data_IF_656681583515
#
_entry.id   IF_656681583515
#
_cell.length_a   1.000
_cell.length_b   1.000
_cell.length_c   1.000
_cell.angle_alpha   90.00
_cell.angle_beta   90.00
_cell.angle_gamma   90.00
#
_symmetry.space_group_name_H-M   'P 1'
#
loop_
_entity.id
_entity.type
_entity.pdbx_description
1 polymer ?
#
# COMPACT_ATOMS: atom_id res chain seq x y z
N UNK A 1 23.05 -11.39 -1.49
CA UNK A 1 22.72 -10.76 -2.30
C UNK A 1 21.53 -11.24 -2.91
N UNK A 2 20.59 -9.76 -3.09
CA UNK A 2 19.40 -10.28 -3.55
C UNK A 2 19.85 -11.22 -5.10
N UNK A 3 19.12 -12.28 -5.25
CA UNK A 3 19.60 -12.62 -6.35
C UNK A 3 18.91 -11.81 -7.99
N UNK A 4 19.70 -11.44 -8.69
CA UNK A 4 18.90 -10.60 -9.82
C UNK A 4 18.14 -10.87 -10.82
N UNK A 5 18.00 -12.82 -11.10
CA UNK A 5 17.09 -13.15 -11.46
C UNK A 5 15.84 -13.11 -11.14
N UNK A 6 15.84 -13.01 -9.48
CA UNK A 6 14.74 -13.48 -9.23
C UNK A 6 13.46 -11.93 -8.80
N UNK A 7 14.26 -11.32 -9.07
CA UNK A 7 13.85 -9.49 -8.78
C UNK A 7 13.02 -9.13 -10.27
N UNK A 8 14.13 -9.92 -11.34
CA UNK A 8 13.76 -9.45 -12.81
C UNK A 8 12.11 -10.22 -13.05
N UNK A 9 12.23 -11.71 -12.22
CA UNK A 9 10.88 -12.51 -12.66
C UNK A 9 9.74 -12.35 -11.87
N UNK A 10 10.27 -11.45 -10.83
CA UNK A 10 8.68 -10.76 -9.98
C UNK A 10 8.37 -9.33 -10.46
N UNK A 11 9.41 -8.71 -10.98
CA UNK A 11 9.08 -7.42 -11.65
C UNK A 11 8.01 -7.79 -13.16
N UNK A 12 8.81 -9.23 -13.85
CA UNK A 12 8.50 -9.50 -15.09
C UNK A 12 6.92 -10.17 -14.96
N UNK A 13 6.67 -10.26 -13.63
CA UNK A 13 5.00 -11.33 -13.25
C UNK A 13 4.01 -10.11 -13.25
N UNK A 14 4.67 -8.94 -12.32
CA UNK A 14 4.20 -7.33 -12.11
C UNK A 14 3.55 -7.25 -13.48
N UNK A 15 4.13 -6.94 -14.50
CA UNK A 15 3.92 -6.41 -15.60
C UNK A 15 2.92 -7.58 -16.36
N UNK A 16 3.05 -8.49 -16.33
CA UNK A 16 1.95 -9.52 -17.25
C UNK A 16 1.02 -9.45 -16.54
N UNK A 17 0.73 -9.14 -15.12
CA UNK A 17 0.01 -9.31 -14.47
C UNK A 17 -1.19 -7.87 -14.07
N UNK A 18 -0.81 -7.01 -14.78
CA UNK A 18 -0.74 -5.26 -14.94
C UNK A 18 -0.82 -4.13 -16.44
N UNK A 19 -1.65 -5.17 -17.31
CA UNK A 19 -1.72 -4.62 -18.73
C UNK A 19 -2.48 -2.90 -19.22
N UNK A 20 -2.88 -2.96 -17.82
CA UNK A 20 -3.44 -1.37 -17.47
C UNK A 20 -3.60 -0.98 -15.99
N UNK A 21 -3.62 0.27 -15.92
CA UNK A 21 -3.61 0.95 -14.92
C UNK A 21 -4.38 0.43 -13.83
N UNK A 22 -5.93 0.12 -14.36
CA UNK A 22 -6.87 -0.59 -13.25
C UNK A 22 -5.90 -2.04 -12.67
N UNK A 23 -5.65 -2.69 -13.59
CA UNK A 23 -5.02 -4.01 -13.01
C UNK A 23 -3.39 -3.71 -12.42
N UNK A 24 -2.83 -3.14 -12.57
CA UNK A 24 -1.43 -2.40 -11.55
C UNK A 24 -1.99 -1.80 -10.99
N UNK A 25 -3.00 -1.50 -10.00
CA UNK A 25 -3.52 -0.81 -8.91
C UNK A 25 -4.08 -2.53 -8.50
N UNK A 26 -4.66 -2.94 -8.80
CA UNK A 26 -5.44 -3.89 -8.49
C UNK A 26 -4.15 -5.62 -8.05
N UNK A 27 -3.24 -5.34 -8.82
CA UNK A 27 -1.83 -6.22 -8.48
C UNK A 27 -1.30 -5.52 -7.18
N UNK A 28 -1.16 -4.36 -7.10
CA UNK A 28 -0.61 -3.19 -6.44
C UNK A 28 -1.30 -4.03 -4.71
N UNK A 29 -2.42 -3.19 -4.90
CA UNK A 29 -3.39 -3.97 -3.40
C UNK A 29 -3.13 -5.58 -3.02
N UNK A 30 -3.40 -6.73 -3.79
CA UNK A 30 -2.71 -7.66 -3.76
C UNK A 30 -1.63 -8.36 -3.28
N UNK A 31 -0.51 -7.72 -3.59
CA UNK A 31 0.98 -7.31 -3.24
C UNK A 31 1.16 -6.92 -1.65
N UNK A 32 0.39 -5.49 -1.83
CA UNK A 32 0.42 -4.49 -0.12
C UNK A 32 -0.25 -5.36 0.80
N UNK A 33 -1.29 -6.14 0.34
CA UNK A 33 -2.32 -6.69 1.24
C UNK A 33 -1.61 -8.11 2.07
N UNK A 34 -0.84 -8.79 1.21
CA UNK A 34 0.32 -9.30 1.55
C UNK A 34 1.68 -9.59 2.69
N UNK A 35 2.24 -8.32 1.78
CA UNK A 35 3.07 -7.42 2.57
C UNK A 35 2.46 -6.67 4.33
N UNK A 36 1.37 -7.22 4.62
CA UNK A 36 0.88 -6.69 5.87
C UNK A 36 -0.10 -5.17 5.80
N UNK A 37 0.04 -5.12 4.34
CA UNK A 37 -0.81 -3.39 4.95
C UNK A 37 -2.74 -3.68 4.73
N UNK A 38 -3.15 -2.74 5.81
CA UNK A 38 -4.51 -2.60 5.81
C UNK A 38 -5.33 -1.64 4.99
N UNK A 39 -6.19 -2.00 4.33
CA UNK A 39 -6.95 -1.20 2.98
C UNK A 39 -8.01 -0.32 3.84
N UNK A 40 -7.65 0.81 3.91
CA UNK A 40 -8.53 1.85 4.32
C UNK A 40 -9.39 2.72 2.75
N UNK A 41 -10.71 3.29 3.41
CA UNK A 41 -11.68 3.94 2.89
C UNK A 41 -11.00 5.45 2.69
N UNK A 42 -11.05 5.96 1.66
CA UNK A 42 -10.12 7.92 1.37
C UNK A 42 -11.26 8.41 2.26
N UNK A 43 -13.07 7.79 1.83
CA UNK A 43 -14.35 8.77 2.77
C UNK A 43 -14.42 8.73 3.85
N UNK A 44 -13.78 7.97 4.62
CA UNK A 44 -14.26 7.70 6.20
C UNK A 44 -12.90 8.38 7.26
N UNK A 45 -13.31 8.93 7.95
CA UNK A 45 -12.28 8.85 9.12
C UNK A 45 -11.57 8.34 9.86
N UNK A 46 -10.07 8.12 9.63
CA UNK A 46 -9.16 7.48 9.61
C UNK A 46 -8.41 7.42 10.95
N UNK A 47 -8.99 6.39 11.39
CA UNK A 47 -8.30 5.91 13.08
C UNK A 47 -7.20 5.31 12.76
N UNK A 48 -6.10 5.80 12.69
CA UNK A 48 -4.34 4.98 12.34
C UNK A 48 -3.92 5.48 13.52
N UNK A 49 -2.92 3.51 13.43
CA UNK A 49 -2.27 2.91 14.71
C UNK A 49 -0.70 3.34 14.39
N UNK A 50 0.06 3.64 15.31
CA UNK A 50 1.52 3.80 14.93
C UNK A 50 1.65 2.16 15.12
N UNK A 51 3.18 2.21 14.19
CA UNK A 51 3.50 0.86 13.49
C UNK A 51 2.66 0.07 12.33
N UNK A 52 1.56 0.39 12.43
CA UNK A 52 0.53 -0.40 11.06
C UNK A 52 0.88 0.64 9.61
N UNK A 53 0.41 -0.17 8.75
CA UNK A 53 0.79 0.69 7.05
C UNK A 53 -1.01 0.17 6.77
N UNK A 54 -1.04 1.31 5.85
CA UNK A 54 -2.09 1.42 5.40
C UNK A 54 -1.93 1.73 3.75
N UNK A 55 -3.34 1.04 2.93
CA UNK A 55 -3.02 1.79 1.67
C UNK A 55 -4.95 2.17 1.17
N UNK A 56 -4.93 3.26 0.36
CA UNK A 56 -6.35 3.03 -0.25
C UNK A 56 -6.07 3.79 -1.84
N UNK A 57 -7.12 3.60 -2.45
CA UNK A 57 -7.44 3.85 -3.92
C UNK A 57 -8.23 4.85 -4.13
N UNK A 58 -7.76 5.37 -5.14
CA UNK A 58 -8.68 6.97 -5.48
C UNK A 58 -8.93 6.60 -7.61
N UNK A 59 -10.51 6.34 -7.33
CA UNK A 59 -10.86 5.95 -8.88
C UNK A 59 -10.36 4.44 -9.32
N UNK A 60 -10.16 3.61 -8.57
CA UNK A 60 -9.20 2.34 -8.96
C UNK A 60 -8.27 2.66 -9.69
N UNK A 61 -7.52 3.46 -10.46
CA UNK A 61 -6.82 3.94 -10.96
C UNK A 61 -5.64 4.59 -10.58
N UNK A 62 -5.74 4.95 -9.15
CA UNK A 62 -4.77 5.75 -8.36
C UNK A 62 -4.48 4.64 -6.86
N UNK A 63 -2.72 4.34 -6.62
CA UNK A 63 -3.17 3.71 -5.60
C UNK A 63 -2.36 4.57 -4.56
N UNK A 64 -2.36 4.62 -3.50
CA UNK A 64 -1.49 5.36 -1.97
C UNK A 64 -1.31 4.60 -0.88
N UNK A 65 0.14 3.86 -0.42
CA UNK A 65 0.73 3.55 0.48
C UNK A 65 1.69 3.72 1.18
N UNK A 66 0.96 4.06 2.70
CA UNK A 66 2.09 4.81 3.56
C UNK A 66 2.07 3.87 5.28
N UNK A 67 3.27 3.74 6.17
CA UNK A 67 3.53 3.33 6.96
C UNK A 67 3.15 4.35 8.43
N UNK A 68 2.65 4.35 9.33
CA UNK A 68 2.84 5.11 10.30
C UNK A 68 3.94 4.73 11.31
N UNK A 69 5.25 5.83 11.67
CA UNK A 69 5.72 5.30 12.54
C UNK A 69 5.49 4.94 13.95
N UNK A 70 6.36 3.91 14.25
CA UNK A 70 6.37 3.92 15.57
C UNK A 70 6.29 4.76 16.89
N UNK A 71 6.89 6.23 16.38
CA UNK A 71 7.41 7.27 17.32
C UNK A 71 6.17 7.99 17.04
N UNK A 72 5.12 7.83 15.88
CA UNK A 72 3.90 8.63 15.67
C UNK A 72 3.20 9.06 17.44
N UNK A 73 2.72 10.25 17.74
CA UNK A 73 1.98 10.20 18.62
C UNK A 73 1.02 11.33 18.38
N UNK A 74 0.15 11.31 18.19
CA UNK A 74 -1.36 11.98 17.82
C UNK A 74 -1.67 12.84 19.39
N UNK A 75 -0.48 13.93 19.49
CA UNK A 75 -0.77 14.59 20.32
C UNK A 75 -1.83 15.71 20.49
N UNK A 76 -3.21 15.46 20.92
CA UNK A 76 -3.97 16.17 20.87
C UNK A 76 -4.48 16.89 22.01
N UNK A 77 -3.96 18.46 22.19
CA UNK A 77 -3.40 19.01 23.58
C UNK A 77 -5.29 19.91 23.44
N UNK A 78 -5.75 19.27 24.26
CA UNK A 78 -6.82 20.53 24.82
C UNK A 78 -6.21 21.48 25.89
N UNK A 79 -6.50 22.59 25.21
CA UNK A 79 -6.57 23.60 26.21
C UNK A 79 -8.04 23.85 26.39
#
# INVERSE_FOLDING_TARGET
MANTTSLVSDFLSFLNASPTAFHAVDESKRRLRHAGYEQISERDDWKLEAGKKYFFTRNYSTIVAFAVGKKYRHFFLLL
#
